data_IF_152662211344
#
_entry.id   IF_152662211344
#
_cell.length_a   1.000
_cell.length_b   1.000
_cell.length_c   1.000
_cell.angle_alpha   90.00
_cell.angle_beta   90.00
_cell.angle_gamma   90.00
#
_symmetry.space_group_name_H-M   'P 1'
#
loop_
_entity.id
_entity.type
_entity.pdbx_description
1 polymer ?
#
# COMPACT_ATOMS: atom_id res chain seq x y z
N UNK A 1 -12.06 9.79 -17.03
CA UNK A 1 -11.45 10.41 -16.14
C UNK A 1 -10.38 9.81 -15.29
N UNK A 2 -10.72 8.47 -14.62
CA UNK A 2 -9.96 7.94 -13.77
C UNK A 2 -9.16 7.09 -15.28
N UNK A 3 -9.86 6.78 -16.07
CA UNK A 3 -8.93 6.12 -17.40
C UNK A 3 -7.86 6.82 -17.66
N UNK A 4 -7.71 7.87 -17.36
CA UNK A 4 -6.58 8.88 -17.58
C UNK A 4 -5.71 8.88 -16.78
N UNK A 5 -5.85 8.62 -15.17
CA UNK A 5 -4.72 8.07 -14.17
C UNK A 5 -3.84 6.79 -14.55
N UNK A 6 -5.36 5.27 -14.81
CA UNK A 6 -4.20 4.08 -15.41
C UNK A 6 -3.76 4.60 -16.85
N UNK A 7 -3.96 5.63 -17.79
CA UNK A 7 -3.52 5.55 -18.91
C UNK A 7 -2.10 6.04 -18.63
N UNK A 8 -2.00 6.93 -17.65
CA UNK A 8 -0.29 8.21 -17.20
C UNK A 8 0.55 7.36 -16.23
N UNK A 9 -0.46 6.64 -15.86
CA UNK A 9 0.61 5.93 -14.38
C UNK A 9 0.80 4.37 -14.58
N UNK A 10 1.78 4.31 -14.94
CA UNK A 10 2.32 2.64 -15.57
C UNK A 10 2.50 1.72 -13.96
N UNK A 11 2.69 2.62 -12.45
CA UNK A 11 2.50 1.52 -11.55
C UNK A 11 1.15 1.31 -10.82
N UNK A 12 0.28 2.29 -11.12
CA UNK A 12 -1.18 2.51 -10.95
C UNK A 12 -2.00 1.33 -11.70
N UNK A 13 -1.51 1.29 -13.06
CA UNK A 13 -1.65 0.59 -13.99
C UNK A 13 -1.15 -1.24 -14.12
N UNK A 14 -0.03 -1.15 -13.39
CA UNK A 14 0.23 -2.68 -13.32
C UNK A 14 -0.30 -3.39 -11.87
N UNK A 15 -0.71 -2.16 -11.00
CA UNK A 15 -0.65 -3.08 -9.60
C UNK A 15 -2.71 -3.67 -9.68
N UNK A 16 -3.11 -2.69 -10.56
CA UNK A 16 -4.14 -3.29 -11.05
C UNK A 16 -4.64 -4.38 -12.24
N UNK A 17 -3.33 -4.75 -12.73
CA UNK A 17 -3.51 -5.61 -13.74
C UNK A 17 -3.76 -5.03 -14.86
N UNK A 18 -4.31 -3.61 -15.71
CA UNK A 18 -4.24 -2.97 -16.84
C UNK A 18 -3.50 -2.33 -17.20
N UNK A 19 -1.97 -2.95 -17.25
CA UNK A 19 -0.78 -1.88 -17.40
C UNK A 19 -1.02 -1.92 -19.35
N UNK A 20 -1.66 -2.53 -19.95
CA UNK A 20 -1.85 -2.90 -21.17
C UNK A 20 -3.03 -1.73 -21.62
N UNK A 21 -3.57 -1.09 -20.99
CA UNK A 21 -4.60 -0.32 -21.11
C UNK A 21 -3.58 1.41 -20.96
N UNK A 22 -2.19 1.20 -20.63
CA UNK A 22 -1.59 2.44 -20.64
C UNK A 22 -1.33 3.42 -22.12
N UNK A 23 -1.81 4.55 -22.13
CA UNK A 23 -0.97 5.37 -23.15
C UNK A 23 0.79 6.30 -22.97
N UNK A 24 0.45 6.62 -21.94
CA UNK A 24 1.97 6.68 -21.23
C UNK A 24 3.11 6.42 -22.15
N UNK A 25 4.12 6.75 -22.72
CA UNK A 25 5.52 5.99 -23.11
C UNK A 25 6.62 5.85 -21.88
N UNK A 26 6.45 6.10 -20.39
CA UNK A 26 7.07 5.96 -19.60
C UNK A 26 7.06 5.03 -19.01
N UNK A 27 7.83 3.92 -18.49
CA UNK A 27 8.12 3.18 -17.63
C UNK A 27 7.38 3.15 -16.01
N UNK A 28 7.67 4.32 -15.39
CA UNK A 28 7.52 4.83 -14.14
C UNK A 28 6.91 6.36 -14.08
N UNK A 29 6.12 6.87 -13.08
CA UNK A 29 4.76 7.93 -13.18
C UNK A 29 6.23 8.85 -12.71
N UNK A 30 6.49 10.20 -13.82
CA UNK A 30 7.31 11.06 -13.48
C UNK A 30 7.17 11.59 -12.25
N UNK A 31 8.36 11.86 -10.88
CA UNK A 31 7.80 12.43 -9.60
C UNK A 31 8.95 13.70 -9.76
N UNK A 32 8.51 14.35 -10.92
CA UNK A 32 8.89 16.22 -11.00
C UNK A 32 8.00 16.87 -10.93
N UNK A 33 8.17 18.56 -10.56
CA UNK A 33 6.91 19.63 -10.12
C UNK A 33 6.39 19.74 -11.04
N UNK A 34 7.06 19.90 -12.61
CA UNK A 34 5.85 19.46 -13.59
C UNK A 34 5.35 18.38 -13.58
N UNK A 35 5.30 17.00 -13.37
CA UNK A 35 4.61 15.85 -13.19
C UNK A 35 3.34 16.43 -12.57
N UNK A 36 3.42 16.65 -11.29
CA UNK A 36 2.38 17.47 -10.28
C UNK A 36 1.38 18.64 -11.24
N UNK A 37 2.26 19.88 -11.64
CA UNK A 37 1.62 20.96 -12.14
C UNK A 37 0.58 20.21 -13.50
N UNK A 38 1.25 19.53 -14.17
CA UNK A 38 0.74 18.56 -14.98
C UNK A 38 -0.94 18.10 -14.39
N UNK A 39 -0.64 16.86 -13.45
CA UNK A 39 -1.57 16.27 -12.90
C UNK A 39 -2.82 17.28 -12.78
N UNK A 40 -2.06 18.50 -11.65
CA UNK A 40 -3.08 19.64 -11.56
C UNK A 40 -4.00 19.81 -12.05
N UNK A 41 -3.40 20.37 -13.72
CA UNK A 41 -4.36 21.41 -14.43
C UNK A 41 -5.48 20.18 -14.76
N UNK A 42 -4.74 19.01 -14.84
CA UNK A 42 -5.93 17.88 -15.92
C UNK A 42 -7.15 17.36 -14.63
N UNK A 43 -6.58 17.33 -13.06
CA UNK A 43 -7.66 17.56 -12.46
C UNK A 43 -8.34 18.38 -12.03
N UNK A 44 -8.05 19.74 -12.17
CA UNK A 44 -8.75 21.07 -12.24
C UNK A 44 -10.08 21.10 -13.15
N UNK A 45 -9.01 20.87 -14.36
CA UNK A 45 -9.94 21.07 -15.56
C UNK A 45 -11.12 19.92 -15.69
N UNK A 46 -10.80 18.48 -15.17
CA UNK A 46 -11.85 17.44 -14.97
C UNK A 46 -12.96 17.95 -14.26
N UNK A 47 -12.52 18.84 -12.75
CA UNK A 47 -13.51 19.18 -11.72
C UNK A 47 -14.42 20.31 -12.39
N UNK A 48 -13.75 21.30 -13.09
CA UNK A 48 -14.27 22.49 -13.68
C UNK A 48 -15.41 22.28 -14.85
N UNK A 49 -15.63 20.55 -15.39
CA UNK A 49 -16.66 19.87 -16.26
C UNK A 49 -17.62 19.59 -15.43
N UNK A 50 -17.16 19.02 -14.21
CA UNK A 50 -18.32 18.56 -13.72
C UNK A 50 -19.10 19.98 -12.73
N UNK A 51 -18.91 20.40 -12.36
CA UNK A 51 -19.01 21.69 -12.07
C UNK A 51 -20.49 22.76 -12.87
N UNK A 52 -19.50 22.74 -13.98
CA UNK A 52 -20.20 23.18 -15.24
C UNK A 52 -21.38 22.59 -15.66
N UNK A 53 -21.85 21.60 -14.84
CA UNK A 53 -22.91 20.26 -15.32
C UNK A 53 -22.47 19.39 -16.44
N UNK A 54 -23.03 18.04 -16.35
CA UNK A 54 -23.10 17.25 -17.65
C UNK A 54 -23.86 17.73 -18.56
N UNK A 55 -23.77 17.80 -19.66
CA UNK A 55 -24.30 17.93 -20.59
C UNK A 55 -25.77 17.35 -20.67
N UNK A 56 -26.88 17.39 -21.58
CA UNK A 56 -28.18 17.08 -20.90
C UNK A 56 -28.82 15.80 -20.96
N UNK A 57 -27.56 15.54 -22.47
CA UNK A 57 -27.91 14.11 -22.83
C UNK A 57 -27.20 12.99 -22.15
N UNK A 58 -26.26 13.37 -21.64
CA UNK A 58 -25.24 12.40 -20.08
C UNK A 58 -25.99 13.29 -18.75
N UNK A 59 -26.62 13.55 -18.68
CA UNK A 59 -27.49 14.06 -17.22
C UNK A 59 -28.76 12.89 -17.54
N UNK A 60 -29.26 12.52 -18.04
CA UNK A 60 -30.50 11.86 -18.19
C UNK A 60 -30.23 10.40 -17.76
N UNK A 61 -28.93 10.17 -18.59
CA UNK A 61 -28.38 8.53 -18.98
C UNK A 61 -26.92 8.48 -17.62
N UNK A 62 -26.64 9.23 -16.69
CA UNK A 62 -25.49 9.42 -16.21
C UNK A 62 -25.82 9.21 -14.79
N UNK A 63 -27.01 10.04 -14.48
CA UNK A 63 -27.53 9.61 -13.17
C UNK A 63 -28.85 9.19 -12.77
N UNK A 64 -29.31 8.67 -13.51
CA UNK A 64 -30.61 7.67 -13.62
C UNK A 64 -31.06 6.92 -12.24
N UNK A 65 -29.84 6.16 -11.52
CA UNK A 65 -29.72 5.40 -10.31
C UNK A 65 -29.80 6.49 -8.94
N UNK A 66 -30.00 5.65 -7.99
CA UNK A 66 -28.99 6.37 -6.86
C UNK A 66 -27.61 5.81 -6.48
N UNK A 67 -27.26 5.02 -7.47
CA UNK A 67 -25.73 4.23 -7.62
C UNK A 67 -25.08 5.10 -8.57
N UNK A 68 -25.12 5.50 -9.21
CA UNK A 68 -25.03 6.46 -10.17
C UNK A 68 -24.57 7.73 -9.41
N UNK A 69 -25.47 8.49 -9.38
CA UNK A 69 -25.42 9.59 -8.16
C UNK A 69 -24.51 9.93 -7.11
N UNK A 70 -24.05 8.91 -5.88
CA UNK A 70 -23.31 8.25 -5.51
C UNK A 70 -22.01 8.10 -6.09
N UNK A 71 -21.89 7.30 -7.40
CA UNK A 71 -20.48 7.21 -7.91
C UNK A 71 -20.26 8.67 -8.64
N UNK A 72 -21.11 9.44 -8.86
CA UNK A 72 -20.55 11.40 -9.32
C UNK A 72 -20.34 11.72 -8.09
N UNK A 73 -21.08 12.03 -6.64
CA UNK A 73 -20.42 12.70 -5.41
C UNK A 73 -19.17 11.95 -5.19
N UNK A 74 -18.91 10.42 -5.07
CA UNK A 74 -17.68 10.20 -4.41
C UNK A 74 -16.48 11.09 -5.22
N UNK A 75 -16.90 10.44 -7.29
CA UNK A 75 -15.93 11.27 -7.41
C UNK A 75 -15.19 12.65 -7.83
N UNK A 76 -16.67 13.48 -7.75
CA UNK A 76 -16.24 14.86 -7.59
C UNK A 76 -15.23 14.97 -6.48
N UNK A 77 -15.81 14.52 -5.15
CA UNK A 77 -15.02 14.83 -4.16
C UNK A 77 -13.99 14.65 -4.47
N UNK A 78 -13.30 13.16 -4.55
CA UNK A 78 -11.73 13.06 -4.90
C UNK A 78 -11.35 14.02 -5.38
N UNK A 79 -11.96 14.76 -6.89
CA UNK A 79 -11.16 15.48 -7.97
C UNK A 79 -10.61 16.82 -6.80
N UNK A 80 -11.98 17.38 -5.96
CA UNK A 80 -12.01 18.14 -5.25
C UNK A 80 -10.84 18.42 -4.15
N UNK A 81 -10.79 16.80 -3.54
CA UNK A 81 -9.53 16.66 -2.30
C UNK A 81 -8.35 17.05 -3.15
N UNK A 82 -7.94 16.37 -4.14
CA UNK A 82 -6.69 16.36 -5.14
C UNK A 82 -6.64 18.01 -5.26
N UNK A 83 -7.61 18.51 -6.22
CA UNK A 83 -7.15 20.03 -6.24
C UNK A 83 -6.79 20.94 -5.46
N UNK A 84 -7.63 20.44 -4.32
CA UNK A 84 -7.53 21.78 -3.28
C UNK A 84 -6.21 21.55 -2.42
N UNK A 85 -6.00 19.94 -1.93
CA UNK A 85 -4.99 19.99 -0.97
C UNK A 85 -3.68 19.73 -1.93
N UNK A 86 -3.85 19.00 -2.63
CA UNK A 86 -2.18 19.09 -3.15
C UNK A 86 -1.56 20.21 -3.51
N UNK A 87 -1.96 21.74 -3.74
CA UNK A 87 -1.50 22.82 -3.94
C UNK A 87 -0.90 23.32 -2.56
N UNK A 88 -2.34 23.03 -1.47
CA UNK A 88 -2.33 23.65 -0.14
C UNK A 88 -0.79 23.05 0.94
N UNK A 89 -1.09 21.44 0.84
CA UNK A 89 -0.40 20.93 1.49
C UNK A 89 1.05 19.95 1.12
N UNK A 90 1.31 20.30 -0.31
CA UNK A 90 2.53 19.87 -1.02
C UNK A 90 2.75 18.68 -0.39
N UNK A 91 2.23 17.44 -0.04
CA UNK A 91 2.49 16.36 0.36
C UNK A 91 3.35 15.78 -0.58
N UNK A 92 3.50 15.45 -1.54
CA UNK A 92 4.59 15.25 -2.64
C UNK A 92 6.06 15.71 -2.38
N UNK A 93 6.12 16.32 -1.52
CA UNK A 93 7.21 16.80 -0.77
C UNK A 93 7.81 15.71 0.22
N UNK A 94 6.67 15.20 0.55
CA UNK A 94 7.30 14.24 1.89
C UNK A 94 7.35 12.86 1.25
N UNK A 95 7.60 12.31 0.30
CA UNK A 95 7.79 10.98 -0.17
C UNK A 95 8.34 9.98 0.01
N UNK A 96 9.13 10.34 1.31
CA UNK A 96 9.80 9.29 2.10
C UNK A 96 9.97 8.84 3.37
N UNK A 97 9.78 7.53 3.97
CA UNK A 97 9.74 7.38 5.13
C UNK A 97 10.06 6.16 5.87
N UNK A 98 9.75 4.89 6.76
CA UNK A 98 10.31 4.00 7.08
C UNK A 98 9.29 2.64 6.10
N UNK A 99 8.22 2.97 5.63
CA UNK A 99 7.09 2.47 5.34
C UNK A 99 6.77 2.77 4.27
N UNK A 100 6.79 3.32 3.50
CA UNK A 100 6.86 3.98 2.07
C UNK A 100 8.44 4.76 1.11
N UNK A 101 8.08 4.89 -0.17
CA UNK A 101 9.16 5.74 -0.93
C UNK A 101 9.68 4.48 -2.13
N UNK A 102 10.70 5.11 -2.60
CA UNK A 102 11.25 3.63 -3.58
C UNK A 102 11.71 2.65 -2.98
N UNK A 103 12.55 2.92 -2.03
CA UNK A 103 12.82 1.98 -1.25
C UNK A 103 11.91 0.43 -1.32
N UNK A 104 10.85 0.98 -1.07
CA UNK A 104 9.79 -0.18 -1.14
C UNK A 104 8.55 0.03 -2.00
N UNK A 105 8.40 0.90 -3.08
CA UNK A 105 7.62 0.72 -3.80
C UNK A 105 7.85 0.28 -5.41
N UNK A 106 9.19 0.57 -5.31
CA UNK A 106 9.59 0.19 -6.83
C UNK A 106 10.02 -1.39 -6.64
N UNK A 107 10.75 -2.27 -5.58
CA UNK A 107 10.79 -3.82 -5.03
C UNK A 107 9.29 -3.87 -5.20
N UNK A 108 7.97 -3.22 -4.99
CA UNK A 108 6.49 -3.91 -4.91
C UNK A 108 6.07 -3.71 -6.48
N UNK A 109 6.59 -2.89 -6.97
CA UNK A 109 6.11 -2.63 -8.23
C UNK A 109 6.78 -3.66 -9.42
N UNK A 110 8.20 -3.56 -9.36
CA UNK A 110 8.69 -4.93 -10.31
C UNK A 110 8.22 -6.18 -9.61
N UNK A 111 7.13 -6.52 -8.40
CA UNK A 111 6.31 -7.62 -8.32
C UNK A 111 5.18 -7.58 -9.12
N UNK A 112 4.52 -6.37 -9.54
CA UNK A 112 3.29 -6.72 -10.28
C UNK A 112 3.37 -6.95 -11.71
N UNK A 113 4.42 -6.40 -11.81
CA UNK A 113 5.30 -6.83 -13.57
C UNK A 113 4.64 -8.15 -13.88
N UNK A 114 4.27 -8.87 -14.99
CA UNK A 114 4.04 -10.07 -15.82
C UNK A 114 5.48 -10.16 -16.76
N UNK A 115 6.10 -11.20 -16.94
CA UNK A 115 6.78 -11.17 -17.72
C UNK A 115 6.58 -12.50 -18.70
N UNK A 116 5.55 -13.13 -19.06
CA UNK A 116 5.42 -13.96 -19.79
C UNK A 116 5.63 -13.75 -20.85
N UNK A 117 5.23 -12.49 -21.77
CA UNK A 117 5.49 -12.33 -23.21
C UNK A 117 6.94 -11.61 -23.42
N UNK A 118 7.53 -11.32 -24.47
CA UNK A 118 8.23 -10.56 -25.20
C UNK A 118 8.10 -8.98 -24.74
N UNK A 119 7.19 -8.20 -25.00
CA UNK A 119 6.39 -7.16 -25.09
C UNK A 119 6.59 -6.71 -23.35
N UNK A 120 6.00 -7.69 -22.49
CA UNK A 120 6.36 -7.59 -21.20
C UNK A 120 7.82 -7.28 -20.50
N UNK A 121 8.40 -8.19 -21.11
CA UNK A 121 10.28 -8.36 -20.67
C UNK A 121 10.91 -7.36 -21.17
N UNK A 122 10.20 -6.23 -22.50
CA UNK A 122 10.62 -5.31 -22.70
C UNK A 122 10.78 -4.24 -21.69
N UNK A 123 9.17 -4.10 -21.47
CA UNK A 123 8.82 -3.27 -20.16
C UNK A 123 9.54 -3.31 -18.79
N UNK A 124 9.51 -4.48 -18.68
CA UNK A 124 10.78 -4.43 -17.95
C UNK A 124 11.52 -4.00 -17.55
N UNK A 125 12.53 -4.01 -18.95
CA UNK A 125 14.01 -3.75 -18.63
C UNK A 125 13.90 -2.23 -18.63
N UNK A 126 12.68 -1.75 -19.79
CA UNK A 126 12.39 0.07 -19.49
C UNK A 126 12.19 0.37 -18.10
N UNK A 127 11.35 -0.33 -17.03
CA UNK A 127 11.11 0.03 -15.99
C UNK A 127 12.35 -0.23 -15.06
N UNK A 128 13.61 -0.10 -15.70
CA UNK A 128 14.49 -1.01 -14.77
C UNK A 128 15.47 0.33 -15.39
N UNK A 129 15.45 0.84 -16.93
CA UNK A 129 16.42 1.76 -17.26
C UNK A 129 15.66 3.34 -16.41
N UNK A 130 14.27 3.44 -16.39
CA UNK A 130 13.84 4.20 -15.54
C UNK A 130 13.98 4.76 -14.19
N UNK A 131 14.46 3.77 -13.62
CA UNK A 131 14.87 3.58 -11.84
C UNK A 131 15.44 5.30 -11.41
N UNK A 132 17.08 5.59 -12.53
CA UNK A 132 18.02 6.40 -11.96
C UNK A 132 17.10 7.77 -12.22
N UNK A 133 16.20 8.06 -13.26
CA UNK A 133 15.54 9.81 -13.17
C UNK A 133 14.32 9.50 -12.52
N UNK A 134 13.61 8.45 -11.90
CA UNK A 134 12.91 8.99 -10.68
C UNK A 134 13.53 8.94 -9.72
N UNK A 135 14.78 8.21 -9.20
CA UNK A 135 15.12 8.89 -7.83
C UNK A 135 15.71 10.29 -7.65
N UNK A 136 16.27 10.49 -9.11
CA UNK A 136 16.44 11.93 -9.53
C UNK A 136 15.80 13.29 -9.28
N UNK A 137 14.50 12.98 -9.32
CA UNK A 137 13.50 13.66 -9.22
C UNK A 137 13.23 13.64 -7.97
N UNK A 138 12.94 12.53 -7.67
CA UNK A 138 12.59 12.55 -5.57
C UNK A 138 13.47 13.19 -5.30
N UNK A 139 15.11 13.13 -5.13
CA UNK A 139 15.72 13.66 -4.39
C UNK A 139 15.35 15.38 -4.81
N UNK A 140 15.15 16.42 -6.14
CA UNK A 140 14.50 17.17 -6.48
C UNK A 140 13.11 17.66 -5.33
N UNK A 141 12.45 16.74 -5.29
CA UNK A 141 11.78 17.29 -4.68
C UNK A 141 11.52 16.96 -2.87
N UNK A 142 12.01 16.34 -2.75
CA UNK A 142 12.84 15.93 -1.13
C UNK A 142 13.87 17.30 -0.60
N UNK A 143 14.76 18.10 -1.80
CA UNK A 143 15.60 19.13 -1.65
C UNK A 143 13.86 20.01 -1.11
N UNK A 144 13.44 20.41 -2.65
CA UNK A 144 12.28 21.17 -2.10
C UNK A 144 11.38 21.46 -0.74
N UNK A 145 11.32 20.21 -0.69
CA UNK A 145 10.44 19.54 0.88
C UNK A 145 11.79 20.72 1.89
N UNK A 146 12.93 20.08 2.12
CA UNK A 146 13.80 21.19 2.82
C UNK A 146 13.44 22.86 3.13
N UNK A 147 13.80 23.00 1.50
CA UNK A 147 13.41 24.72 1.25
C UNK A 147 12.09 25.21 1.61
N UNK A 148 10.72 24.38 1.77
CA UNK A 148 9.86 24.83 2.18
C UNK A 148 9.59 24.77 3.93
N UNK A 149 10.19 23.73 4.13
CA UNK A 149 9.87 23.74 5.46
C UNK A 149 8.85 22.26 6.00
N UNK A 150 8.66 22.03 4.79
CA UNK A 150 7.77 20.66 4.62
C UNK A 150 8.36 19.48 4.81
N UNK A 151 9.20 18.59 5.93
CA UNK A 151 9.50 17.27 5.93
C UNK A 151 8.75 16.85 6.51
N UNK A 152 9.54 15.14 6.60
CA UNK A 152 8.87 14.47 7.85
C UNK A 152 9.45 14.50 8.86
N UNK A 153 9.01 13.94 10.41
CA UNK A 153 9.96 13.96 11.43
C UNK A 153 10.93 13.23 11.13
N UNK A 154 12.54 13.46 11.57
CA UNK A 154 13.41 12.90 12.10
C UNK A 154 13.45 11.02 11.98
N UNK A 155 12.60 11.36 13.02
CA UNK A 155 12.64 9.71 13.35
C UNK A 155 11.85 8.81 12.70
N UNK A 156 10.89 9.38 11.60
CA UNK A 156 10.49 8.45 10.55
C UNK A 156 11.40 7.74 9.45
N UNK A 157 12.50 8.42 9.37
CA UNK A 157 13.97 7.58 8.58
C UNK A 157 14.62 6.93 9.01
N UNK A 158 14.10 6.46 10.42
CA UNK A 158 14.85 5.43 10.98
C UNK A 158 15.07 4.02 10.13
N UNK A 159 16.18 3.32 9.92
CA UNK A 159 16.11 2.17 8.98
C UNK A 159 16.18 2.49 7.60
N UNK A 160 15.71 3.61 6.81
CA UNK A 160 15.52 3.69 5.71
C UNK A 160 16.67 3.47 4.86
N UNK A 161 17.81 4.11 5.00
CA UNK A 161 19.43 3.97 4.74
C UNK A 161 20.01 2.64 4.47
N UNK A 162 19.17 1.53 5.64
CA UNK A 162 19.42 0.27 5.99
C UNK A 162 19.21 -0.20 5.00
N UNK A 163 17.70 -0.06 4.48
CA UNK A 163 16.77 -0.66 3.70
C UNK A 163 17.36 -0.82 2.69
N UNK A 164 17.90 0.71 1.98
CA UNK A 164 18.34 0.39 0.70
C UNK A 164 19.80 0.06 0.54
N UNK A 165 20.76 -0.11 1.67
CA UNK A 165 21.53 -0.76 1.81
C UNK A 165 21.67 -2.27 1.79
N UNK A 166 20.88 -2.88 2.21
CA UNK A 166 20.61 -3.83 2.50
C UNK A 166 19.80 -4.72 1.00
N UNK A 167 19.04 -4.09 0.31
CA UNK A 167 19.05 -4.07 -1.09
C UNK A 167 20.14 -4.34 -2.01
N UNK A 168 21.02 -3.28 -1.75
CA UNK A 168 22.43 -3.08 -2.64
C UNK A 168 23.27 -4.42 -2.18
N UNK A 169 23.48 -4.87 -1.19
CA UNK A 169 24.23 -5.86 -0.12
C UNK A 169 23.71 -7.40 -0.95
N UNK A 170 22.32 -7.47 -1.13
CA UNK A 170 21.49 -8.56 -1.43
C UNK A 170 21.35 -8.75 -3.17
N UNK A 171 22.02 -8.00 -3.83
CA UNK A 171 22.20 -7.55 -5.08
C UNK A 171 20.86 -7.11 -5.75
N UNK A 172 19.67 -6.52 -5.45
CA UNK A 172 18.83 -6.24 -6.10
C UNK A 172 17.74 -7.57 -6.24
N UNK A 173 17.92 -8.13 -4.86
CA UNK A 173 17.38 -9.76 -5.32
C UNK A 173 15.61 -9.55 -5.58
N UNK A 174 14.66 -8.06 -4.73
CA UNK A 174 13.52 -8.31 -4.86
C UNK A 174 13.14 -7.60 -6.25
N UNK A 175 14.23 -7.07 -7.20
CA UNK A 175 14.12 -7.33 -8.90
C UNK A 175 14.72 -7.98 -9.58
N UNK A 176 15.02 -8.86 -8.98
CA UNK A 176 15.77 -10.17 -9.87
C UNK A 176 14.44 -11.40 -9.83
N UNK A 177 13.85 -11.10 -8.69
CA UNK A 177 13.20 -12.57 -8.41
C UNK A 177 11.90 -12.53 -9.39
N UNK A 178 11.61 -11.23 -10.38
CA UNK A 178 10.53 -11.69 -11.62
C UNK A 178 11.45 -12.23 -12.49
N UNK A 179 12.60 -11.70 -12.62
CA UNK A 179 13.41 -12.60 -14.14
C UNK A 179 13.90 -13.99 -13.16
N UNK A 180 14.71 -14.54 -12.44
CA UNK A 180 15.06 -15.97 -12.08
C UNK A 180 14.77 -16.80 -11.26
N UNK A 181 13.07 -15.61 -10.58
CA UNK A 181 12.16 -16.86 -9.67
C UNK A 181 13.85 -16.68 -8.34
N UNK A 182 12.74 -17.69 -7.11
CA UNK A 182 13.21 -17.23 -5.98
C UNK A 182 14.53 -17.62 -5.32
N UNK A 183 15.10 -18.71 -6.24
CA UNK A 183 16.56 -19.44 -6.37
C UNK A 183 17.41 -18.97 -7.04
N UNK A 184 17.58 -18.30 -8.47
CA UNK A 184 17.64 -18.55 -9.48
C UNK A 184 18.17 -19.57 -10.20
N UNK A 185 17.15 -20.65 -9.89
CA UNK A 185 16.86 -21.94 -10.32
C UNK A 185 15.63 -22.33 -11.07
N UNK A 186 14.45 -21.64 -11.52
CA UNK A 186 13.17 -21.49 -12.16
C UNK A 186 13.10 -20.19 -12.68
N UNK A 187 13.56 -19.87 -13.79
CA UNK A 187 13.55 -18.59 -14.65
C UNK A 187 12.39 -19.11 -15.74
N UNK A 188 11.62 -17.77 -15.75
CA UNK A 188 10.89 -17.77 -17.12
C UNK A 188 11.55 -17.60 -18.00
N UNK A 189 13.13 -17.60 -18.19
CA UNK A 189 13.47 -17.15 -18.83
C UNK A 189 14.80 -18.35 -19.71
N UNK A 190 14.49 -19.58 -20.07
CA UNK A 190 15.44 -20.20 -21.01
C UNK A 190 15.31 -20.05 -22.22
N UNK A 191 14.98 -18.65 -22.61
CA UNK A 191 14.59 -18.20 -23.80
C UNK A 191 16.17 -17.75 -24.57
N UNK A 192 16.63 -19.03 -25.80
CA UNK A 192 18.06 -18.16 -26.42
C UNK A 192 17.18 -17.40 -27.03
N UNK A 193 16.95 -17.21 -27.71
CA UNK A 193 16.11 -16.00 -28.85
C UNK A 193 15.93 -14.79 -27.83
N UNK A 194 16.01 -14.41 -26.79
CA UNK A 194 16.30 -13.29 -25.83
C UNK A 194 17.28 -12.96 -24.99
N UNK A 195 18.05 -13.73 -25.07
CA UNK A 195 19.58 -13.69 -24.19
C UNK A 195 19.92 -12.09 -24.29
N UNK A 196 19.98 -11.45 -25.23
CA UNK A 196 21.16 -10.17 -24.96
C UNK A 196 19.73 -9.02 -24.36
N UNK A 197 18.79 -9.33 -24.32
CA UNK A 197 17.19 -8.69 -23.51
C UNK A 197 17.73 -8.92 -22.09
N UNK A 198 18.09 -10.46 -21.19
CA UNK A 198 18.36 -10.61 -20.14
C UNK A 198 19.37 -10.15 -19.83
N UNK A 199 20.99 -10.53 -20.81
CA UNK A 199 21.90 -9.99 -20.43
C UNK A 199 22.02 -8.39 -20.18
N UNK A 200 20.74 -7.54 -20.52
CA UNK A 200 21.06 -5.89 -20.46
C UNK A 200 20.16 -5.73 -19.14
N UNK A 201 19.27 -6.43 -19.08
CA UNK A 201 18.61 -6.36 -17.49
C UNK A 201 19.71 -6.70 -16.28
N UNK A 202 20.46 -7.63 -16.40
CA UNK A 202 21.40 -8.45 -15.37
C UNK A 202 22.76 -7.26 -15.45
N UNK A 203 22.82 -6.61 -16.43
CA UNK A 203 23.87 -5.51 -16.58
C UNK A 203 23.05 -4.38 -15.85
N UNK A 204 21.71 -3.74 -15.84
CA UNK A 204 20.75 -2.61 -15.12
C UNK A 204 21.09 -3.14 -13.94
N UNK A 205 20.69 -4.51 -13.06
CA UNK A 205 20.78 -4.90 -11.89
C UNK A 205 22.37 -5.06 -11.12
N UNK A 206 23.38 -5.51 -12.07
CA UNK A 206 24.33 -5.13 -11.43
C UNK A 206 24.75 -3.87 -11.29
N UNK A 207 24.62 -2.90 -12.02
CA UNK A 207 25.54 -1.47 -12.01
C UNK A 207 24.07 -0.52 -11.96
N UNK A 208 23.63 -0.51 -12.88
CA UNK A 208 22.38 0.96 -12.74
C UNK A 208 21.80 1.06 -12.01
N UNK A 209 20.89 0.79 -11.39
CA UNK A 209 20.03 0.32 -10.39
C UNK A 209 20.94 0.11 -8.90
N UNK A 210 21.60 -0.23 -8.98
CA UNK A 210 22.51 -0.04 -7.10
C UNK A 210 23.09 0.91 -7.11
N UNK A 211 23.70 1.53 -8.21
CA UNK A 211 24.32 2.49 -8.07
C UNK A 211 23.72 3.88 -8.29
N UNK A 212 22.10 4.11 -8.82
CA UNK A 212 21.16 5.13 -8.52
C UNK A 212 20.36 5.12 -6.84
N UNK A 213 20.25 3.63 -6.29
CA UNK A 213 20.05 3.79 -5.00
C UNK A 213 21.14 4.23 -4.20
N UNK A 214 22.28 3.69 -4.30
CA UNK A 214 23.78 4.20 -4.00
C UNK A 214 24.06 5.43 -3.47
N UNK A 215 23.30 6.51 -4.82
CA UNK A 215 23.15 7.67 -4.99
C UNK A 215 22.38 8.51 -4.04
N UNK A 216 20.85 8.05 -3.81
CA UNK A 216 19.61 7.81 -3.16
C UNK A 216 20.15 8.20 -1.52
N UNK A 217 20.97 7.19 -1.23
CA UNK A 217 21.33 6.73 -0.42
C UNK A 217 22.05 7.65 0.17
N UNK A 218 23.05 8.08 -0.41
CA UNK A 218 24.41 8.85 0.13
C UNK A 218 23.40 10.78 0.35
N UNK A 219 22.59 10.84 -0.52
CA UNK A 219 22.03 12.08 -0.28
C UNK A 219 21.12 11.74 0.89
N UNK A 220 20.46 10.99 1.19
CA UNK A 220 19.82 10.73 2.79
C UNK A 220 20.00 10.68 3.59
N UNK A 221 21.42 10.36 3.78
CA UNK A 221 22.26 10.23 4.60
C UNK A 221 23.07 11.63 4.96
N UNK A 222 23.59 12.67 4.19
CA UNK A 222 24.48 13.61 4.21
C UNK A 222 23.50 14.77 4.02
N UNK A 223 22.40 15.06 2.94
CA UNK A 223 21.77 16.39 2.98
C UNK A 223 20.02 16.35 3.32
N UNK A 224 19.85 15.31 3.50
CA UNK A 224 18.43 15.54 3.97
C UNK A 224 18.29 15.10 5.08
N UNK A 225 18.07 13.82 6.02
CA UNK A 225 17.91 13.50 7.33
C UNK A 225 18.68 14.50 8.45
N UNK A 226 19.87 14.98 7.96
CA UNK A 226 20.37 15.79 9.14
C UNK A 226 19.65 16.82 9.21
N UNK A 227 18.91 17.38 8.12
CA UNK A 227 18.34 18.56 7.91
C UNK A 227 16.81 18.29 8.20
N UNK A 228 16.05 17.39 8.44
CA UNK A 228 14.86 17.32 8.84
C UNK A 228 14.25 17.60 9.96
N UNK A 229 12.67 18.09 10.33
CA UNK A 229 12.29 18.60 11.63
C UNK A 229 12.40 17.57 12.36
N UNK A 230 12.63 17.52 13.76
CA UNK A 230 12.66 17.23 14.93
C UNK A 230 11.70 17.07 15.61
N UNK A 231 10.48 17.88 15.67
CA UNK A 231 9.37 18.21 15.95
C UNK A 231 8.47 16.65 15.52
N UNK A 232 7.64 16.31 16.53
CA UNK A 232 6.72 14.93 15.93
C UNK A 232 5.84 14.95 15.29
N UNK A 233 4.89 15.87 15.98
CA UNK A 233 3.28 16.89 15.43
C UNK A 233 3.58 17.07 13.97
N UNK A 234 3.07 17.43 13.15
CA UNK A 234 2.62 18.59 12.15
C UNK A 234 2.26 19.35 12.63
N UNK A 235 1.57 19.71 13.61
CA UNK A 235 0.98 20.59 14.12
C UNK A 235 2.45 21.95 14.35
N UNK A 236 3.28 21.31 15.05
CA UNK A 236 4.17 22.27 15.41
C UNK A 236 5.24 22.04 14.44
N UNK A 237 5.30 21.18 13.75
CA UNK A 237 6.73 21.00 12.47
C UNK A 237 6.35 21.32 11.40
N UNK A 238 5.20 22.14 10.30
CA UNK A 238 4.51 22.87 9.09
C UNK A 238 4.06 24.45 9.48
N UNK A 239 4.39 25.20 8.64
CA UNK A 239 3.94 25.84 8.95
C UNK A 239 2.56 26.63 8.60
N UNK A 240 1.49 25.31 7.98
CA UNK A 240 0.39 25.09 8.23
C UNK A 240 -0.29 23.71 8.80
N UNK A 241 0.32 24.05 9.94
CA UNK A 241 0.69 22.25 10.37
C UNK A 241 -1.12 22.01 11.19
N UNK A 242 -1.87 22.79 11.77
CA UNK A 242 -3.13 23.11 12.65
C UNK A 242 -3.95 22.40 11.21
N UNK A 243 -3.74 23.63 10.07
CA UNK A 243 -5.21 23.02 9.13
C UNK A 243 -4.62 22.40 8.13
N UNK A 244 -2.96 21.55 7.97
CA UNK A 244 -2.53 19.79 7.47
C UNK A 244 -3.53 19.33 8.42
N UNK A 245 -3.27 19.08 9.83
CA UNK A 245 -3.99 17.85 10.66
C UNK A 245 -5.54 17.59 10.33
N UNK A 246 -5.82 18.90 10.35
CA UNK A 246 -7.30 18.94 9.69
C UNK A 246 -7.69 18.43 8.92
N UNK A 247 -7.50 18.61 7.65
CA UNK A 247 -7.37 17.86 6.37
C UNK A 247 -7.28 16.48 6.46
N UNK A 248 -6.50 16.77 7.56
CA UNK A 248 -5.70 14.80 6.82
C UNK A 248 -6.74 14.06 8.42
N UNK A 249 -7.43 14.18 9.36
CA UNK A 249 -8.75 14.34 9.70
C UNK A 249 -9.71 13.62 9.25
N UNK A 250 -10.25 15.13 8.48
CA UNK A 250 -11.26 15.31 7.77
C UNK A 250 -11.27 13.92 6.24
N UNK A 251 -9.78 14.06 5.37
CA UNK A 251 -9.85 12.90 4.82
C UNK A 251 -9.55 11.32 4.92
N UNK A 252 -9.31 10.93 6.08
CA UNK A 252 -8.98 9.63 6.36
C UNK A 252 -9.84 9.19 7.21
N UNK A 253 -10.91 9.68 8.31
CA UNK A 253 -11.80 9.55 8.98
C UNK A 253 -13.29 9.76 8.51
N UNK A 254 -13.36 10.76 7.54
CA UNK A 254 -14.59 11.39 7.11
C UNK A 254 -16.04 11.96 8.03
N UNK A 255 -15.85 11.81 8.92
CA UNK A 255 -16.10 12.19 10.40
C UNK A 255 -16.05 13.58 10.32
N UNK A 256 -17.44 14.51 11.05
CA UNK A 256 -17.00 15.92 11.08
C UNK A 256 -16.88 16.02 12.68
N UNK A 257 -15.90 14.92 13.50
CA UNK A 257 -15.54 14.86 14.58
C UNK A 257 -13.76 15.63 15.27
N UNK A 258 -14.09 16.51 15.73
CA UNK A 258 -12.32 17.40 16.12
C UNK A 258 -11.90 16.04 16.50
N UNK A 259 -10.74 16.55 16.80
CA UNK A 259 -9.55 15.65 16.98
C UNK A 259 -9.57 15.33 18.39
N UNK A 260 -9.71 16.00 19.30
CA UNK A 260 -10.37 16.06 20.69
C UNK A 260 -11.10 15.19 21.09
N UNK A 261 -12.37 15.34 19.98
CA UNK A 261 -13.35 14.15 20.43
C UNK A 261 -12.92 13.05 19.87
N UNK A 262 -12.45 12.89 18.77
CA UNK A 262 -11.77 11.61 18.41
C UNK A 262 -10.68 10.86 19.82
N UNK A 263 -9.79 12.08 20.01
CA UNK A 263 -8.88 11.54 21.41
C UNK A 263 -10.10 10.69 22.43
N UNK A 264 -11.06 11.63 23.24
CA UNK A 264 -11.85 10.76 23.92
C UNK A 264 -12.73 9.65 23.94
N UNK A 265 -13.03 9.62 22.76
CA UNK A 265 -13.67 8.63 22.55
C UNK A 265 -12.64 7.83 22.04
N UNK A 266 -11.52 7.40 22.08
CA UNK A 266 -10.49 6.57 22.07
C UNK A 266 -9.95 6.22 23.34
N UNK A 267 -10.13 7.02 23.92
CA UNK A 267 -9.72 6.68 25.78
C UNK A 267 -10.68 5.91 26.40
N UNK A 268 -12.31 5.81 25.93
CA UNK A 268 -13.77 5.58 26.19
C UNK A 268 -13.30 3.90 25.68
N UNK A 269 -12.82 3.91 24.29
CA UNK A 269 -12.53 2.71 23.84
C UNK A 269 -11.41 1.79 24.38
N UNK A 270 -10.73 2.69 24.68
CA UNK A 270 -9.32 1.93 25.52
C UNK A 270 -9.92 1.16 26.87
N UNK A 271 -10.78 2.27 27.39
CA UNK A 271 -10.94 1.65 29.01
C UNK A 271 -12.29 0.48 28.20
N UNK A 272 -13.15 0.33 27.90
CA UNK A 272 -13.76 -0.35 27.20
C UNK A 272 -13.50 -1.87 26.90
N UNK A 273 -12.61 -1.63 26.04
CA UNK A 273 -11.21 -2.69 25.82
C UNK A 273 -11.00 -3.77 27.10
N UNK A 274 -10.34 -2.65 27.57
CA UNK A 274 -9.40 -3.38 28.66
C UNK A 274 -10.08 -3.85 29.85
N UNK A 275 -11.65 -3.20 30.18
CA UNK A 275 -12.61 -4.24 31.03
C UNK A 275 -13.08 -5.31 30.63
N UNK A 276 -13.62 -5.45 29.06
CA UNK A 276 -13.78 -7.05 28.67
C UNK A 276 -12.41 -7.76 28.58
N UNK A 277 -11.30 -7.56 28.50
CA UNK A 277 -10.19 -8.09 28.49
C UNK A 277 -9.67 -9.04 30.27
N UNK A 278 -10.36 -8.26 31.16
CA UNK A 278 -10.06 -8.11 32.94
C UNK A 278 -11.06 -9.41 33.07
N UNK A 279 -12.24 -9.55 32.51
CA UNK A 279 -13.24 -10.64 32.52
C UNK A 279 -12.75 -11.59 31.73
N UNK A 280 -12.33 -11.63 30.49
CA UNK A 280 -11.63 -13.12 30.57
C UNK A 280 -10.48 -13.46 31.09
N UNK A 281 -9.37 -12.44 31.83
CA UNK A 281 -8.60 -12.93 31.98
C UNK A 281 -9.00 -13.19 33.68
N UNK A 282 -10.05 -12.96 34.19
CA UNK A 282 -10.54 -13.68 35.26
C UNK A 282 -11.23 -15.38 35.36
N UNK A 283 -11.98 -15.15 34.07
CA UNK A 283 -12.37 -16.59 33.46
C UNK A 283 -10.89 -17.69 33.39
N UNK A 284 -10.07 -17.12 32.89
CA UNK A 284 -8.87 -17.19 32.57
C UNK A 284 -8.28 -17.80 34.03
N UNK A 285 -8.57 -17.60 35.31
CA UNK A 285 -8.28 -17.68 36.69
C UNK A 285 -7.35 -17.02 37.10
N UNK A 286 -6.41 -15.93 36.53
CA UNK A 286 -6.33 -14.27 37.23
C UNK A 286 -7.39 -13.65 37.98
N UNK A 287 -6.36 -12.78 38.60
CA UNK A 287 -7.42 -12.19 39.76
C UNK A 287 -7.07 -10.25 38.68
N UNK A 288 -9.29 -9.85 38.59
CA UNK A 288 -9.54 -8.60 38.47
C UNK A 288 -8.16 -7.58 38.19
N UNK A 289 -7.33 -7.37 39.62
CA UNK A 289 -6.26 -6.75 39.29
C UNK A 289 -4.51 -6.97 38.32
N UNK A 290 -4.52 -8.12 37.50
CA UNK A 290 -3.61 -9.05 37.68
C UNK A 290 -3.63 -9.12 35.38
N UNK A 291 -4.22 -8.31 34.98
CA UNK A 291 -4.46 -8.38 33.25
C UNK A 291 -3.08 -8.04 33.08
N UNK A 292 -2.54 -7.41 33.97
CA UNK A 292 -0.44 -7.32 33.01
C UNK A 292 -0.14 -8.71 33.07
N UNK A 293 -0.24 -9.31 34.08
CA UNK A 293 0.56 -11.18 34.19
C UNK A 293 -0.76 -11.98 33.24
N UNK A 294 -1.66 -11.76 32.79
CA UNK A 294 -2.23 -12.44 31.97
C UNK A 294 -2.36 -11.84 30.42
N UNK A 295 -1.97 -11.14 30.21
CA UNK A 295 -1.29 -10.29 29.20
C UNK A 295 0.32 -11.15 28.72
N UNK A 296 1.24 -11.13 29.99
CA UNK A 296 2.13 -11.57 30.03
C UNK A 296 2.71 -13.11 29.82
N UNK A 297 1.51 -13.67 29.82
CA UNK A 297 1.31 -15.35 29.81
C UNK A 297 1.17 -15.50 28.44
N UNK A 298 0.41 -14.75 27.93
CA UNK A 298 -0.21 -14.84 26.38
C UNK A 298 0.72 -14.53 25.47
N UNK A 299 1.48 -13.04 25.74
CA UNK A 299 2.61 -13.00 25.17
C UNK A 299 4.29 -13.68 25.30
N UNK A 300 4.31 -14.78 26.30
CA UNK A 300 5.38 -15.59 26.68
C UNK A 300 4.90 -17.09 26.40
N UNK A 301 4.15 -17.52 26.80
CA UNK A 301 3.66 -19.25 27.00
C UNK A 301 3.99 -19.88 25.53
N UNK A 302 4.60 -20.74 26.20
CA UNK A 302 5.06 -21.78 24.88
C UNK A 302 3.78 -22.43 23.94
N UNK A 303 2.70 -22.59 24.67
CA UNK A 303 1.69 -23.00 24.17
C UNK A 303 1.30 -22.34 22.73
N UNK A 304 1.27 -21.13 22.47
CA UNK A 304 1.18 -20.18 21.91
C UNK A 304 2.43 -19.99 20.75
N UNK A 305 3.63 -20.19 20.94
CA UNK A 305 4.58 -20.12 19.76
C UNK A 305 4.22 -21.47 18.98
N UNK A 306 4.58 -20.52 17.99
CA UNK A 306 4.51 -21.47 16.55
C UNK A 306 5.77 -22.21 15.88
N UNK A 307 5.89 -23.54 15.47
CA UNK A 307 6.67 -24.60 15.67
C UNK A 307 7.79 -23.61 14.87
N UNK A 308 7.18 -23.16 13.41
CA UNK A 308 7.89 -22.70 12.37
C UNK A 308 7.06 -22.37 11.41
N UNK A 309 7.93 -20.86 10.93
CA UNK A 309 7.22 -19.96 9.87
C UNK A 309 6.21 -21.31 9.19
N UNK A 310 6.85 -22.38 8.27
CA UNK A 310 5.43 -22.64 7.39
C UNK A 310 4.59 -23.64 8.55
N UNK A 311 5.01 -23.89 9.71
CA UNK A 311 3.77 -24.02 10.80
C UNK A 311 2.71 -23.12 11.08
N UNK A 312 3.16 -21.90 10.78
CA UNK A 312 2.29 -20.60 11.18
C UNK A 312 1.68 -20.14 9.72
N UNK A 313 1.91 -20.18 8.69
CA UNK A 313 1.20 -20.25 7.55
C UNK A 313 0.12 -22.11 7.39
N UNK A 314 0.74 -22.75 8.08
CA UNK A 314 -0.14 -23.87 7.67
C UNK A 314 -1.24 -23.64 8.94
N UNK A 315 -1.20 -22.97 9.92
CA UNK A 315 -2.13 -22.39 10.59
C UNK A 315 -2.56 -21.73 10.19
N UNK A 316 -2.57 -20.61 9.67
CA UNK A 316 -3.23 -19.74 8.92
C UNK A 316 -4.52 -20.25 7.82
N UNK A 317 -3.83 -21.25 6.78
CA UNK A 317 -5.03 -22.16 5.90
C UNK A 317 -5.83 -23.09 6.87
N UNK A 318 -5.43 -23.73 7.73
CA UNK A 318 -6.50 -24.19 9.00
C UNK A 318 -7.80 -23.24 9.22
N UNK A 319 -7.03 -22.18 9.69
CA UNK A 319 -8.24 -21.00 10.08
C UNK A 319 -9.02 -20.55 8.85
N UNK A 320 -8.31 -20.34 7.50
CA UNK A 320 -9.20 -19.65 6.71
C UNK A 320 -10.37 -21.04 5.80
N UNK A 321 -9.69 -22.15 6.01
CA UNK A 321 -10.60 -23.41 5.71
C UNK A 321 -11.65 -23.59 6.73
N UNK A 322 -11.89 -23.45 8.08
CA UNK A 322 -12.70 -23.25 9.29
C UNK A 322 -13.68 -22.29 8.97
N UNK A 323 -13.30 -20.85 8.61
CA UNK A 323 -14.50 -19.69 8.63
C UNK A 323 -14.90 -19.77 6.83
N UNK A 324 -14.23 -19.88 5.75
CA UNK A 324 -15.11 -20.17 4.87
C UNK A 324 -16.29 -20.77 5.05
N UNK A 325 -16.97 -22.14 5.36
CA UNK A 325 -17.77 -22.65 5.48
C UNK A 325 -18.94 -21.67 6.83
N UNK A 326 -18.20 -21.40 7.31
CA UNK A 326 -18.85 -20.38 8.14
C UNK A 326 -19.77 -18.97 7.84
N UNK A 327 -18.85 -18.49 6.84
CA UNK A 327 -19.70 -17.71 6.06
C UNK A 327 -20.74 -18.07 5.54
N UNK A 328 -20.53 -19.12 4.81
CA UNK A 328 -21.95 -19.06 3.97
C UNK A 328 -23.33 -19.43 5.08
N UNK A 329 -22.87 -19.53 6.58
CA UNK A 329 -24.36 -19.40 7.09
C UNK A 329 -24.23 -17.59 7.51
N UNK A 330 -23.82 -16.86 6.90
CA UNK A 330 -23.83 -15.09 6.93
C UNK A 330 -24.23 -14.07 5.95
N UNK A 331 -23.51 -14.75 5.11
CA UNK A 331 -24.15 -14.37 3.74
C UNK A 331 -24.27 -15.55 2.59
N UNK A 332 -25.01 -14.54 1.27
CA UNK A 332 -25.66 -15.54 0.36
C UNK A 332 -24.26 -16.01 -0.63
N UNK A 333 -24.37 -17.35 -1.13
CA UNK A 333 -23.58 -17.81 -1.76
C UNK A 333 -22.63 -16.80 -2.84
N UNK A 334 -24.01 -15.98 -3.38
CA UNK A 334 -23.86 -14.85 -5.03
C UNK A 334 -23.07 -14.04 -4.54
N UNK A 335 -22.24 -13.40 -2.80
CA UNK A 335 -21.77 -12.31 -2.71
C UNK A 335 -20.58 -12.92 -2.53
N UNK A 336 -20.19 -13.95 -2.33
CA UNK A 336 -19.09 -14.01 -1.81
C UNK A 336 -18.18 -14.12 -3.15
N UNK A 337 -16.64 -13.68 -2.71
CA UNK A 337 -15.50 -13.78 -4.01
C UNK A 337 -15.63 -14.68 -4.56
N UNK A 338 -15.21 -14.45 -5.95
CA UNK A 338 -14.49 -15.98 -6.95
C UNK A 338 -13.38 -16.21 -6.91
N UNK A 339 -12.35 -14.64 -6.77
CA UNK A 339 -11.28 -14.39 -6.82
C UNK A 339 -10.66 -15.57 -5.54
N UNK A 340 -9.30 -16.13 -6.10
CA UNK A 340 -9.17 -16.85 -5.01
C UNK A 340 -7.62 -15.95 -4.45
N UNK A 341 -7.62 -16.42 -2.67
CA UNK A 341 -6.05 -16.02 -2.28
C UNK A 341 -5.04 -17.08 -1.56
N UNK A 342 -4.11 -16.83 -1.37
CA UNK A 342 -2.61 -17.32 -1.05
C UNK A 342 -2.40 -17.19 -0.12
N UNK A 343 -2.27 -18.27 1.08
CA UNK A 343 -1.31 -17.57 2.09
C UNK A 343 0.10 -18.16 2.07
N UNK A 344 1.09 -17.33 1.93
CA UNK A 344 2.69 -17.35 1.68
C UNK A 344 3.20 -16.73 3.28
N UNK A 345 4.19 -17.07 3.07
CA UNK A 345 5.50 -16.20 3.98
C UNK A 345 6.15 -15.13 3.75
N UNK A 346 5.72 -13.62 3.99
CA UNK A 346 6.79 -12.67 3.77
C UNK A 346 8.39 -12.64 3.11
N UNK A 347 8.78 -12.46 1.67
CA UNK A 347 9.99 -12.02 1.37
C UNK A 347 10.93 -11.68 2.50
N UNK A 348 11.77 -12.61 2.55
CA UNK A 348 13.08 -12.51 3.48
C UNK A 348 13.62 -11.04 3.25
N UNK A 349 13.60 -10.51 2.14
CA UNK A 349 14.20 -9.12 2.26
C UNK A 349 13.32 -8.25 2.63
N UNK A 350 12.08 -8.18 2.71
CA UNK A 350 11.47 -6.89 3.11
C UNK A 350 10.39 -7.41 4.64
N UNK A 351 10.97 -8.39 4.75
CA UNK A 351 10.10 -9.72 6.39
C UNK A 351 10.06 -8.33 7.69
N UNK A 352 12.15 -7.72 7.63
CA UNK A 352 12.48 -7.20 9.07
C UNK A 352 11.63 -5.91 9.19
N UNK A 353 11.13 -5.66 8.40
CA UNK A 353 9.84 -4.17 8.53
C UNK A 353 8.61 -3.75 8.08
N UNK A 354 8.14 -5.38 7.99
CA UNK A 354 6.93 -5.86 7.04
C UNK A 354 5.84 -5.69 8.89
N UNK A 355 4.75 -5.79 9.15
CA UNK A 355 3.89 -6.36 10.03
C UNK A 355 4.04 -7.82 10.32
N UNK A 356 3.33 -8.32 11.26
CA UNK A 356 3.03 -9.45 11.03
C UNK A 356 2.53 -10.52 9.95
N UNK A 357 1.35 -9.63 9.32
CA UNK A 357 0.68 -9.74 8.04
C UNK A 357 0.38 -8.45 7.57
N UNK A 358 0.26 -9.32 6.20
CA UNK A 358 -0.88 -7.90 5.45
C UNK A 358 -1.00 -8.54 4.06
N UNK A 359 -1.97 -8.34 3.89
CA UNK A 359 -2.54 -8.52 2.50
C UNK A 359 -2.38 -7.71 0.95
N UNK A 360 -2.29 -8.63 0.26
CA UNK A 360 -2.35 -7.40 -1.34
C UNK A 360 -3.36 -7.89 -1.84
N UNK A 361 -4.33 -7.17 -2.88
CA UNK A 361 -5.14 -7.18 -3.99
C UNK A 361 -4.42 -8.32 -4.81
N UNK A 362 -5.23 -8.82 -5.61
CA UNK A 362 -5.00 -9.77 -6.15
C UNK A 362 -5.89 -8.98 -7.54
N UNK A 363 -6.17 -9.60 -8.85
CA UNK A 363 -6.67 -8.50 -10.06
C UNK A 363 -6.87 -9.97 -10.90
N UNK A 364 -7.40 -9.66 -12.39
CA UNK A 364 -7.94 -11.01 -13.14
C UNK A 364 -7.36 -11.68 -13.28
N UNK A 365 -5.77 -11.75 -12.76
CA UNK A 365 -4.57 -12.36 -13.74
C UNK A 365 -3.64 -13.18 -12.45
N UNK A 366 -3.81 -12.30 -11.44
CA UNK A 366 -3.41 -12.71 -10.17
C UNK A 366 -4.51 -12.95 -9.21
N UNK A 367 -3.70 -13.94 -8.06
CA UNK A 367 -4.88 -14.27 -7.01
C UNK A 367 -4.24 -13.13 -5.35
N UNK A 368 -5.71 -12.89 -5.05
CA UNK A 368 -5.08 -12.07 -3.51
C UNK A 368 -3.79 -12.88 -3.31
N UNK A 369 -3.25 -11.96 -1.94
CA UNK A 369 -1.95 -12.59 -1.22
C UNK A 369 -2.04 -12.28 -0.11
N UNK A 370 -1.90 -12.94 0.98
CA UNK A 370 -1.99 -12.73 2.46
C UNK A 370 -0.82 -13.20 3.15
N UNK A 371 0.49 -12.59 3.19
CA UNK A 371 2.14 -12.22 3.35
C UNK A 371 1.56 -12.77 5.14
N UNK A 372 2.14 -13.98 5.62
CA UNK A 372 2.69 -13.63 7.00
C UNK A 372 4.34 -13.78 7.09
N UNK A 373 4.62 -12.63 8.04
CA UNK A 373 5.29 -12.60 8.38
C UNK A 373 6.63 -13.84 9.63
N UNK A 374 7.23 -14.19 9.44
CA UNK A 374 8.07 -15.21 9.56
C UNK A 374 9.66 -15.14 10.24
N UNK A 375 9.70 -13.47 10.44
CA UNK A 375 11.07 -13.30 10.45
C UNK A 375 11.28 -13.07 12.10
N UNK A 376 10.47 -12.87 12.41
CA UNK A 376 10.55 -12.86 13.81
C UNK A 376 9.41 -13.29 14.77
N UNK A 377 9.56 -14.87 14.85
CA UNK A 377 8.79 -16.08 14.59
C UNK A 377 8.58 -15.81 16.25
N UNK A 378 9.64 -15.53 16.83
CA UNK A 378 9.22 -15.71 18.59
C UNK A 378 8.53 -14.36 19.47
N UNK A 379 7.99 -13.60 18.39
CA UNK A 379 7.34 -12.63 18.86
C UNK A 379 5.50 -13.13 17.98
N UNK A 380 5.73 -13.86 17.54
CA UNK A 380 4.07 -14.75 16.49
C UNK A 380 3.59 -15.49 17.61
N UNK A 381 2.50 -14.88 18.05
CA UNK A 381 1.70 -16.34 18.55
C UNK A 381 0.10 -15.96 18.28
N UNK A 382 -0.11 -17.43 18.11
CA UNK A 382 -1.16 -18.58 17.54
C UNK A 382 -2.74 -17.42 17.90
N UNK A 383 -2.80 -17.23 19.41
CA UNK A 383 -3.89 -16.71 19.74
C UNK A 383 -4.41 -15.27 18.93
N UNK A 384 -3.76 -14.69 18.17
CA UNK A 384 -3.80 -13.82 17.33
C UNK A 384 -4.29 -14.14 15.88
N UNK A 385 -4.02 -15.36 15.52
CA UNK A 385 -4.25 -15.86 14.37
C UNK A 385 -5.51 -15.63 13.39
N UNK A 386 -6.30 -16.09 14.42
CA UNK A 386 -7.70 -16.31 14.16
C UNK A 386 -8.27 -14.60 14.19
N UNK A 387 -7.94 -13.78 14.88
CA UNK A 387 -8.28 -12.31 14.80
C UNK A 387 -7.49 -11.71 13.44
N UNK A 388 -6.38 -11.73 13.07
CA UNK A 388 -5.60 -11.50 11.65
C UNK A 388 -6.01 -12.30 10.67
N UNK A 389 -6.45 -13.64 10.38
CA UNK A 389 -7.03 -13.95 9.47
C UNK A 389 -7.80 -13.45 9.10
N UNK A 390 -9.23 -13.00 9.86
CA UNK A 390 -10.59 -12.45 9.60
C UNK A 390 -9.85 -10.86 9.09
N UNK A 391 -9.25 -10.14 9.68
CA UNK A 391 -8.61 -9.04 9.41
C UNK A 391 -8.23 -9.22 7.70
N UNK A 392 -6.94 -9.59 7.73
CA UNK A 392 -6.30 -9.62 6.27
C UNK A 392 -7.17 -10.70 4.82
N UNK A 393 -7.67 -11.71 5.17
CA UNK A 393 -8.61 -12.67 4.08
C UNK A 393 -9.77 -12.72 4.56
N UNK A 394 -10.36 -13.24 5.10
CA UNK A 394 -12.14 -14.01 4.91
C UNK A 394 -12.55 -13.77 6.00
N UNK A 395 -13.41 -12.51 6.27
CA UNK A 395 -14.38 -12.15 5.85
C UNK A 395 -14.00 -10.21 5.37
N UNK A 396 -12.38 -10.50 5.79
CA UNK A 396 -11.81 -8.69 5.83
C UNK A 396 -11.56 -8.63 4.02
N UNK A 397 -10.26 -8.06 4.25
CA UNK A 397 -9.44 -7.39 3.28
C UNK A 397 -9.71 -7.86 1.96
N UNK A 398 -9.05 -9.05 1.73
CA UNK A 398 -9.40 -10.47 1.05
C UNK A 398 -10.81 -10.06 -0.12
N UNK A 399 -12.07 -10.20 1.30
CA UNK A 399 -13.12 -10.39 0.74
C UNK A 399 -13.98 -9.16 0.43
N UNK A 400 -13.58 -7.91 1.27
CA UNK A 400 -14.14 -6.64 0.88
C UNK A 400 -12.98 -6.33 -0.66
N UNK A 401 -12.18 -5.96 -0.82
CA UNK A 401 -11.21 -6.12 -2.22
C UNK A 401 -12.30 -6.64 -3.59
N UNK A 402 -11.84 -8.12 -3.46
CA UNK A 402 -12.46 -9.12 -4.46
C UNK A 402 -14.06 -9.11 -4.80
N UNK A 403 -14.76 -8.58 -4.14
CA UNK A 403 -16.07 -8.73 -4.36
C UNK A 403 -16.20 -6.96 -5.01
N UNK A 404 -15.31 -5.91 -4.43
CA UNK A 404 -14.97 -4.68 -5.38
C UNK A 404 -15.11 -4.82 -6.81
N UNK A 405 -13.95 -5.84 -6.48
CA UNK A 405 -13.05 -5.88 -8.11
C UNK A 405 -13.75 -6.55 -9.22
N UNK A 406 -14.82 -7.59 -8.65
CA UNK A 406 -15.23 -8.41 -9.04
C UNK A 406 -17.11 -7.44 -9.47
N UNK A 407 -17.06 -6.68 -9.00
CA UNK A 407 -18.88 -5.61 -9.09
C UNK A 407 -18.91 -5.07 -10.45
N UNK A 408 -19.23 -5.43 -11.89
CA UNK A 408 -18.78 -4.77 -12.48
C UNK A 408 -20.18 -3.52 -13.09
N UNK A 409 -20.75 -3.57 -12.10
CA UNK A 409 -21.93 -2.96 -11.94
C UNK A 409 -21.51 -1.23 -11.71
N UNK A 410 -20.33 -1.56 -10.87
CA UNK A 410 -19.69 -0.37 -10.37
C UNK A 410 -18.25 0.38 -11.63
N UNK A 411 -18.37 2.03 -11.62
CA UNK A 411 -16.95 2.27 -12.27
C UNK A 411 -16.03 1.95 -11.72
N UNK A 412 -14.82 2.18 -12.97
CA UNK A 412 -13.71 1.51 -12.59
C UNK A 412 -13.13 2.17 -11.73
N UNK A 413 -13.21 3.40 -11.26
CA UNK A 413 -12.70 3.82 -9.96
C UNK A 413 -13.25 3.70 -8.95
N UNK A 414 -14.63 3.05 -8.62
CA UNK A 414 -15.28 2.18 -7.44
C UNK A 414 -14.74 1.12 -7.51
N UNK A 415 -14.22 0.42 -8.28
CA UNK A 415 -13.79 -0.95 -7.91
C UNK A 415 -12.24 -1.09 -7.91
N UNK A 416 -11.33 -0.28 -7.88
CA UNK A 416 -10.16 -0.50 -8.06
C UNK A 416 -9.02 0.61 -7.18
N UNK A 417 -10.15 1.43 -6.05
CA UNK A 417 -9.82 2.44 -5.01
C UNK A 417 -10.57 1.93 -3.67
N UNK A 418 -9.78 1.51 -3.04
CA UNK A 418 -10.20 1.48 -1.76
C UNK A 418 -10.39 3.19 -1.44
N UNK A 419 -11.47 3.38 -1.19
CA UNK A 419 -12.69 4.41 -0.90
C UNK A 419 -12.39 4.53 0.65
N UNK A 420 -11.47 5.88 0.61
CA UNK A 420 -11.37 6.00 2.57
C UNK A 420 -13.02 6.79 3.09
N UNK A 421 -13.73 7.10 2.22
CA UNK A 421 -15.16 7.63 2.17
C UNK A 421 -15.95 5.69 2.59
N UNK A 422 -15.62 4.78 2.95
CA UNK A 422 -16.34 3.49 2.76
C UNK A 422 -17.38 3.26 3.41
N UNK A 423 -17.66 4.39 4.65
CA UNK A 423 -18.86 4.65 4.69
C UNK A 423 -19.97 5.04 4.30
N UNK A 424 -19.47 6.12 3.08
CA UNK A 424 -20.84 6.60 2.31
C UNK A 424 -20.67 6.09 0.75
N UNK A 425 -20.02 4.78 0.73
CA UNK A 425 -20.29 4.38 -0.59
C UNK A 425 -20.70 2.83 -0.80
#
# INVERSE_FOLDING_TARGET
>A
TWQWRVETDPELAASLGLLGKRRSGHALDPRSLESFDMRLKWMTAALDRLDKGLPPQDTHTLLSSEEDKLSYKLYKAQLNDYVTLTPQHKTYLCCVNRLEGPQTDLPLYARYLLLDTKPQRIFYRDFLRAIPQQLTEIISLLTRGLEEGRTPPQVSLGGVVDQIHSMIQDQMQSFRTPIFGKDNAASCFNLPEEQDLIDECTKLLDTTVPNAFSEFAKYLETDYIPNLRTEISATDGYPDGAAYYAACLSFHTTTSMTAQEIHELGLTEVDRIQSDMRKLAVEAGYSEDRLADYMEHLRTAKEYCPLSGEALCAHYRDIAGRIAPALLKLFHVATLPRLPFSIVETPATSAHMAPAAYYLAGTGERPGTFYVNTSELPTRRTYECESLALHEAIPGHHTQAAIQGENASLPDFRRYCEDRRYFEA
#
